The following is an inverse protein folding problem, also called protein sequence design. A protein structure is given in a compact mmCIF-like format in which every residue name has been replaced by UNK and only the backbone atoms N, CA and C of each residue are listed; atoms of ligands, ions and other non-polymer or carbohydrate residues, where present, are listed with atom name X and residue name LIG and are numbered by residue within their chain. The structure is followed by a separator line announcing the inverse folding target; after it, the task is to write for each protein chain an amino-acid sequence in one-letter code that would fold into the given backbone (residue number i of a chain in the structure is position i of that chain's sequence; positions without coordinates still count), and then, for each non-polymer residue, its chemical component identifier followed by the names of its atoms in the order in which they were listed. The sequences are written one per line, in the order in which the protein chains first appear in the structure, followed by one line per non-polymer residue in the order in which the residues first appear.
data_IF_447450689922
#
_entry.id   IF_447450689922
#
_cell.length_a   1.000
_cell.length_b   1.000
_cell.length_c   1.000
_cell.angle_alpha   90.00
_cell.angle_beta   90.00
_cell.angle_gamma   90.00
#
_symmetry.space_group_name_H-M   'P 1'
#
loop_
_entity.id
_entity.type
_entity.pdbx_description
1 polymer ?
#
# COMPACT_ATOMS: atom_id res chain seq x y z
N UNK A 1 -20.51 22.16 1.34
CA UNK A 1 -19.73 21.54 2.60
C UNK A 1 -18.14 20.83 2.04
N UNK A 2 -17.11 21.29 2.30
CA UNK A 2 -15.49 21.32 1.69
C UNK A 2 -15.49 19.47 1.62
N UNK A 3 -14.84 18.99 0.24
CA UNK A 3 -14.63 17.67 0.89
C UNK A 3 -13.15 17.18 1.75
N UNK A 4 -13.70 16.61 2.84
CA UNK A 4 -12.86 16.45 3.46
C UNK A 4 -12.83 15.15 4.18
N UNK A 5 -11.61 14.15 4.31
CA UNK A 5 -11.04 13.28 4.60
C UNK A 5 -10.31 13.03 5.14
N UNK A 6 -10.83 11.85 6.28
CA UNK A 6 -9.74 11.39 7.35
C UNK A 6 -9.19 10.58 7.20
N UNK A 7 -7.82 10.22 7.20
CA UNK A 7 -6.44 9.35 7.12
C UNK A 7 -6.50 8.04 8.11
N UNK A 8 -6.08 6.88 8.06
CA UNK A 8 -6.01 5.83 9.04
C UNK A 8 -4.71 6.22 10.34
N UNK A 9 -4.27 7.43 10.29
CA UNK A 9 -3.75 8.18 10.93
C UNK A 9 -4.41 8.97 12.05
N UNK A 10 -5.54 9.41 11.72
CA UNK A 10 -7.06 10.16 12.50
C UNK A 10 -6.73 11.71 11.82
N UNK A 11 -5.61 11.88 10.84
CA UNK A 11 -5.01 13.16 10.54
C UNK A 11 -6.13 13.51 9.43
N UNK A 12 -6.51 14.99 9.67
CA UNK A 12 -7.60 15.58 8.54
C UNK A 12 -7.34 15.89 7.26
N UNK A 13 -7.30 15.40 5.91
CA UNK A 13 -7.24 16.40 4.91
C UNK A 13 -8.33 16.83 4.36
N UNK A 14 -8.30 18.26 3.69
CA UNK A 14 -9.71 18.99 2.36
C UNK A 14 -8.92 19.22 1.45
N UNK A 15 -9.65 18.79 0.42
CA UNK A 15 -9.09 19.07 -0.87
C UNK A 15 -9.03 20.26 -1.58
N UNK A 16 -8.18 21.01 -2.11
CA UNK A 16 -7.91 22.38 -2.62
C UNK A 16 -8.19 21.98 -4.18
N UNK A 17 -8.34 23.05 -5.00
CA UNK A 17 -8.13 23.53 -6.68
C UNK A 17 -7.28 24.52 -6.63
N UNK A 18 -6.12 24.45 -7.51
CA UNK A 18 -5.60 25.31 -8.04
C UNK A 18 -5.61 25.40 -9.65
N UNK A 19 -5.85 26.71 -10.36
CA UNK A 19 -5.04 26.74 -11.50
C UNK A 19 -3.79 26.27 -12.57
N UNK A 20 -3.11 25.80 -12.98
CA UNK A 20 -2.26 25.81 -13.61
C UNK A 20 -1.50 26.74 -14.27
N UNK A 21 -0.42 26.60 -15.10
CA UNK A 21 0.15 27.58 -15.61
C UNK A 21 -0.09 27.55 -17.11
N UNK A 22 -1.12 26.34 -17.31
CA UNK A 22 -2.27 26.63 -18.67
C UNK A 22 -3.58 26.57 -18.37
N UNK A 23 -3.62 27.18 -17.49
CA UNK A 23 -5.44 27.56 -16.68
C UNK A 23 -6.04 26.53 -15.96
N UNK A 24 -5.55 24.89 -16.20
CA UNK A 24 -6.35 23.54 -16.17
C UNK A 24 -6.34 23.56 -14.79
N UNK A 25 -7.30 23.22 -14.03
CA UNK A 25 -7.67 23.01 -12.62
C UNK A 25 -6.56 21.83 -12.48
N UNK A 26 -5.81 21.40 -11.00
CA UNK A 26 -5.42 21.03 -10.35
C UNK A 26 -5.32 20.96 -8.88
N UNK A 27 -6.18 19.67 -8.46
CA UNK A 27 -6.55 19.16 -7.14
C UNK A 27 -5.58 18.70 -6.32
N UNK A 28 -5.44 18.78 -5.24
CA UNK A 28 -4.48 17.76 -4.05
C UNK A 28 -5.12 18.42 -2.86
N UNK A 29 -5.02 17.19 -2.25
CA UNK A 29 -5.70 17.11 -0.94
C UNK A 29 -4.77 18.11 0.07
N UNK A 30 -4.43 18.95 1.19
CA UNK A 30 -4.03 19.39 2.08
C UNK A 30 -3.90 19.12 3.89
N UNK A 31 -3.14 19.19 4.41
CA UNK A 31 -3.71 18.53 5.59
C UNK A 31 -4.30 19.72 6.93
N UNK A 32 -5.10 19.99 7.72
CA UNK A 32 -5.67 20.25 8.49
C UNK A 32 -5.90 21.97 7.57
N UNK A 33 -6.72 22.02 6.86
CA UNK A 33 -6.72 23.35 6.37
C UNK A 33 -8.44 23.46 5.32
N UNK A 34 -9.11 23.82 5.74
CA UNK A 34 -10.75 23.91 5.84
C UNK A 34 -10.98 24.80 4.73
N UNK A 35 -10.00 25.81 4.59
CA UNK A 35 -9.76 27.15 3.78
C UNK A 35 -9.66 26.51 2.12
N UNK A 36 -10.92 25.87 1.79
CA UNK A 36 -11.30 25.91 0.37
C UNK A 36 -12.62 25.96 -0.34
N UNK A 37 -12.80 26.00 -0.92
CA UNK A 37 -14.24 25.89 -1.72
C UNK A 37 -14.54 24.92 -2.90
N UNK A 38 -13.89 23.99 -2.54
CA UNK A 38 -13.93 22.32 -3.19
C UNK A 38 -15.36 21.57 -2.49
N UNK A 39 -16.59 21.49 -3.04
CA UNK A 39 -17.52 20.92 -2.32
C UNK A 39 -17.62 19.50 -2.58
N UNK A 40 -16.98 19.17 -3.84
CA UNK A 40 -17.78 18.06 -4.18
C UNK A 40 -16.12 16.84 -5.10
N UNK A 41 -16.09 15.94 -4.78
CA UNK A 41 -14.65 15.33 -5.74
C UNK A 41 -15.33 15.22 -7.32
N UNK A 42 -14.11 16.04 -8.09
CA UNK A 42 -14.39 15.65 -9.35
C UNK A 42 -14.39 14.82 -10.42
N UNK A 43 -15.41 14.72 -11.45
CA UNK A 43 -15.65 13.25 -11.94
C UNK A 43 -14.45 12.90 -12.79
N UNK A 44 -14.28 11.22 -12.48
CA UNK A 44 -13.45 10.77 -12.79
C UNK A 44 -12.30 10.43 -12.32
N UNK A 45 -12.49 11.24 -10.67
CA UNK A 45 -11.55 11.02 -9.75
C UNK A 45 -12.13 10.15 -8.60
N UNK A 46 -10.90 9.79 -7.88
CA UNK A 46 -11.03 9.39 -6.62
C UNK A 46 -9.97 9.66 -5.40
N UNK A 47 -10.60 9.26 -4.30
CA UNK A 47 -9.32 9.97 -3.01
C UNK A 47 -8.44 8.08 -2.73
N UNK A 48 -7.21 8.58 -3.24
CA UNK A 48 -6.46 7.40 -2.66
C UNK A 48 -5.99 7.61 -1.02
N UNK A 49 -5.36 6.53 -0.52
CA UNK A 49 -4.98 7.23 0.92
C UNK A 49 -3.68 5.67 0.61
N UNK A 50 -2.24 6.49 0.95
CA UNK A 50 -1.21 5.37 0.90
C UNK A 50 -1.03 4.69 1.53
N UNK A 51 -0.70 3.54 1.88
CA UNK A 51 -0.62 2.73 2.83
C UNK A 51 0.09 3.56 4.68
N UNK A 52 0.72 4.69 4.21
CA UNK A 52 1.73 5.90 5.13
C UNK A 52 0.51 6.82 5.40
N UNK A 53 -0.48 6.93 5.06
CA UNK A 53 -1.87 8.05 5.33
C UNK A 53 -2.06 9.24 4.42
N UNK A 54 -0.68 9.12 3.33
CA UNK A 54 -1.01 10.42 2.82
C UNK A 54 -1.81 10.34 2.04
N UNK A 55 -2.78 11.44 1.77
CA UNK A 55 -4.03 11.06 1.24
C UNK A 55 -3.55 12.43 -0.33
N UNK A 56 -4.46 11.59 -1.17
CA UNK A 56 -4.27 11.89 -2.82
C UNK A 56 -5.51 11.99 -3.88
N UNK A 57 -6.15 13.36 -4.72
CA UNK A 57 -7.23 12.99 -5.23
C UNK A 57 -5.95 12.08 -6.56
N UNK A 58 -7.12 10.69 -6.86
CA UNK A 58 -6.12 10.92 -8.39
C UNK A 58 -7.09 10.08 -9.75
N UNK A 59 -7.17 9.94 -10.62
CA UNK A 59 -7.52 9.54 -11.69
C UNK A 59 -8.24 8.27 -11.08
N UNK A 60 -9.40 8.03 -11.46
CA UNK A 60 -10.56 6.90 -11.23
C UNK A 60 -9.56 5.31 -11.68
N UNK A 61 -8.63 4.52 -11.71
CA UNK A 61 -8.25 3.76 -12.30
C UNK A 61 -8.84 2.15 -12.52
N UNK A 62 -8.43 2.25 -14.15
CA UNK A 62 -8.92 0.65 -14.81
C UNK A 62 -8.10 -0.20 -14.14
N UNK A 63 -8.24 -0.69 -13.21
CA UNK A 63 -8.03 -1.92 -12.13
C UNK A 63 -7.46 -3.17 -13.24
N UNK A 64 -6.70 -3.23 -13.19
CA UNK A 64 -6.54 -4.51 -13.75
C UNK A 64 -6.02 -6.03 -13.08
N UNK A 65 -6.28 -5.75 -12.01
CA UNK A 65 -6.98 -6.96 -10.57
C UNK A 65 -7.93 -7.00 -10.31
N UNK A 66 -8.36 -8.19 -10.15
CA UNK A 66 -9.94 -8.39 -9.89
C UNK A 66 -10.25 -8.21 -8.21
N UNK A 67 -11.23 -8.40 -7.58
CA UNK A 67 -11.01 -8.20 -6.19
C UNK A 67 -10.84 -10.09 -5.15
N UNK A 68 -11.37 -10.95 -6.54
CA UNK A 68 -11.31 -12.24 -5.99
C UNK A 68 -9.75 -12.70 -5.88
N UNK A 69 -8.67 -11.81 -7.22
CA UNK A 69 -6.95 -11.96 -6.78
C UNK A 69 -6.45 -11.28 -5.69
N UNK A 70 -7.08 -9.94 -5.09
CA UNK A 70 -6.72 -9.13 -3.94
C UNK A 70 -7.34 -10.54 -2.83
N UNK A 71 -8.29 -11.06 -2.37
CA UNK A 71 -8.71 -12.02 -1.81
C UNK A 71 -8.05 -12.92 -1.45
N UNK A 72 -7.54 -13.76 -2.66
CA UNK A 72 -6.56 -15.03 -2.70
C UNK A 72 -5.21 -14.07 -1.83
N UNK A 73 -4.65 -13.19 -2.12
CA UNK A 73 -3.10 -12.92 -1.37
C UNK A 73 -3.66 -12.40 -0.06
N UNK A 74 -5.15 -11.74 0.30
CA UNK A 74 -5.47 -11.17 2.02
C UNK A 74 -6.13 -13.01 2.59
N UNK A 75 -6.28 -13.22 2.35
CA UNK A 75 -6.60 -14.93 3.04
C UNK A 75 -5.26 -15.53 3.09
N UNK A 76 -4.25 -15.55 2.11
CA UNK A 76 -2.36 -16.48 2.03
C UNK A 76 -2.17 -15.60 3.09
N UNK A 77 -2.08 -14.16 3.38
CA UNK A 77 -1.13 -13.44 4.70
C UNK A 77 -2.08 -13.62 6.18
N UNK A 78 -3.32 -13.94 5.92
CA UNK A 78 -4.17 -14.35 7.31
C UNK A 78 -3.63 -15.36 7.58
N UNK A 79 -3.48 -16.19 6.58
CA UNK A 79 -3.50 -18.11 7.09
C UNK A 79 -2.04 -18.46 7.29
N UNK A 80 -1.16 -17.84 6.59
CA UNK A 80 0.32 -18.30 6.48
C UNK A 80 1.72 -16.79 7.26
N UNK A 81 1.11 -16.05 7.04
CA UNK A 81 1.84 -14.88 7.72
C UNK A 81 2.24 -14.71 8.90
N UNK A 82 3.06 -14.73 9.48
CA UNK A 82 3.63 -14.07 10.77
C UNK A 82 3.51 -12.63 11.16
N UNK A 83 3.20 -12.16 9.92
CA UNK A 83 2.61 -10.65 10.00
C UNK A 83 1.35 -10.26 9.97
N UNK A 84 0.62 -10.07 10.78
CA UNK A 84 -0.84 -9.66 11.02
C UNK A 84 -1.02 -8.13 10.88
N UNK A 85 -0.14 -7.13 10.62
CA UNK A 85 -0.29 -5.42 10.76
C UNK A 85 -0.04 -5.24 9.15
N UNK A 86 -0.38 -5.39 8.38
CA UNK A 86 -0.27 -5.38 6.86
C UNK A 86 -1.37 -4.46 6.00
N UNK A 87 -1.04 -3.80 5.18
CA UNK A 87 -1.87 -3.66 4.43
C UNK A 87 -1.47 -3.92 2.73
N UNK A 88 -2.43 -3.66 2.19
CA UNK A 88 -2.92 -3.59 0.19
C UNK A 88 -2.65 -2.65 -0.62
N UNK A 89 -1.69 -2.50 -0.99
CA UNK A 89 -1.76 -1.17 -1.85
C UNK A 89 -1.92 -1.22 -3.40
N UNK A 90 -3.16 -1.51 -4.43
CA UNK A 90 -3.43 -2.03 -5.10
C UNK A 90 -2.95 -0.63 -6.38
N UNK A 91 -2.35 -1.01 -7.44
CA UNK A 91 -2.01 -0.12 -8.57
C UNK A 91 -1.80 -0.93 -9.33
N UNK A 92 -3.11 -0.48 -10.40
CA UNK A 92 -3.19 -0.88 -11.81
C UNK A 92 -3.20 -2.49 -11.79
N UNK A 93 -1.91 -2.88 -11.90
CA UNK A 93 -1.57 -4.24 -12.53
C UNK A 93 -0.64 -5.22 -11.18
N UNK A 94 -0.48 -3.78 -10.37
CA UNK A 94 0.49 -4.67 -9.37
C UNK A 94 -0.06 -4.83 -7.39
N UNK A 95 -0.15 -5.31 -7.02
CA UNK A 95 -0.43 -5.99 -5.37
C UNK A 95 0.57 -5.63 -4.80
N UNK A 96 0.95 -4.43 -3.75
CA UNK A 96 1.71 -4.06 -2.98
C UNK A 96 1.69 -5.03 -1.81
N UNK A 97 2.28 -5.77 -1.34
CA UNK A 97 1.90 -6.19 0.46
C UNK A 97 2.84 -5.22 1.38
N UNK A 98 2.29 -4.17 1.91
CA UNK A 98 3.29 -3.67 3.11
C UNK A 98 2.75 -3.94 4.43
N UNK A 99 4.13 -4.04 4.90
CA UNK A 99 4.62 -5.09 6.35
C UNK A 99 4.46 -3.48 7.50
N UNK A 100 3.65 -3.67 8.25
CA UNK A 100 4.68 -3.12 10.16
C UNK A 100 5.07 -4.30 11.04
N UNK A 101 6.42 -3.97 11.14
CA UNK A 101 7.27 -4.68 11.85
C UNK A 101 7.50 -3.50 13.70
N UNK A 102 7.11 -4.12 13.96
CA UNK A 102 7.46 -2.90 15.69
C UNK A 102 9.13 -3.26 15.61
N UNK A 103 9.31 -1.87 14.99
CA UNK A 103 10.49 -1.63 15.94
C UNK A 103 11.75 -1.68 17.02
N UNK A 104 10.95 -2.08 18.24
CA UNK A 104 11.49 -2.23 19.57
C UNK A 104 11.21 -3.31 19.69
N UNK A 105 11.70 -4.13 20.52
CA UNK A 105 11.43 -5.59 21.28
C UNK A 105 10.86 -5.73 22.11
N UNK A 106 9.38 -6.58 21.92
CA UNK A 106 8.75 -6.93 22.95
C UNK A 106 9.46 -6.88 24.25
N UNK A 107 10.82 -7.19 24.72
CA UNK A 107 11.47 -6.97 25.77
C UNK A 107 11.66 -5.47 26.69
N UNK A 108 11.51 -4.31 25.54
CA UNK A 108 11.93 -3.04 25.64
C UNK A 108 10.36 -2.39 26.34
N UNK A 109 9.70 -2.11 27.78
CA UNK A 109 9.13 -1.41 28.11
C UNK A 109 8.15 -1.42 27.66
N UNK A 110 6.64 -2.30 28.20
CA UNK A 110 5.36 -2.05 27.77
C UNK A 110 4.83 -0.64 27.49
N UNK A 111 5.38 0.41 28.19
CA UNK A 111 4.38 1.70 27.82
C UNK A 111 4.95 2.49 26.48
N UNK A 112 6.25 2.22 25.95
CA UNK A 112 6.75 2.42 24.78
C UNK A 112 6.30 1.56 23.49
N UNK A 113 6.09 0.08 23.91
CA UNK A 113 5.30 -0.61 22.84
C UNK A 113 3.66 -0.14 22.64
N UNK A 114 3.22 0.12 23.71
CA UNK A 114 1.62 0.71 23.92
C UNK A 114 1.68 2.46 22.90
N UNK A 115 2.91 2.72 23.56
CA UNK A 115 2.81 4.17 22.49
C UNK A 115 2.89 3.93 20.89
N UNK A 116 3.99 3.30 20.60
CA UNK A 116 4.29 2.87 19.31
C UNK A 116 3.13 1.57 18.71
N UNK A 117 2.54 1.20 19.39
CA UNK A 117 1.35 0.38 18.84
C UNK A 117 0.09 1.57 18.41
N UNK A 118 0.39 2.91 18.50
CA UNK A 118 -0.92 3.57 18.11
C UNK A 118 -0.85 3.88 16.13
N UNK A 119 -1.94 3.34 15.76
CA UNK A 119 -1.65 4.03 14.23
C UNK A 119 -0.95 5.30 14.11
N UNK A 120 -0.99 6.24 14.31
CA UNK A 120 -0.13 7.66 14.38
C UNK A 120 1.31 7.31 13.64
N UNK A 121 1.90 6.81 14.59
CA UNK A 121 3.28 6.51 14.37
C UNK A 121 3.61 5.03 13.32
N UNK A 122 2.73 4.77 13.23
CA UNK A 122 3.40 3.23 12.30
C UNK A 122 3.61 3.21 10.89
N UNK A 123 4.75 3.10 10.57
CA UNK A 123 5.19 3.24 9.45
C UNK A 123 5.19 1.92 8.70
N UNK A 124 4.44 1.63 7.67
CA UNK A 124 4.41 0.31 6.56
C UNK A 124 5.32 0.04 5.17
N UNK A 125 6.54 -0.55 5.19
CA UNK A 125 7.11 -0.83 4.10
C UNK A 125 6.93 -1.88 3.52
N UNK A 126 6.84 -1.75 1.84
CA UNK A 126 6.30 -2.47 1.22
C UNK A 126 7.31 -3.73 1.12
N UNK A 127 7.25 -5.25 1.27
CA UNK A 127 7.86 -6.28 0.99
C UNK A 127 7.53 -7.00 0.26
N UNK A 128 6.44 -6.86 -0.37
CA UNK A 128 6.41 -8.23 -1.43
C UNK A 128 5.70 -7.17 -2.61
N UNK A 129 5.41 -7.74 -3.75
CA UNK A 129 4.90 -7.28 -5.20
C UNK A 129 4.61 -8.50 -6.02
N UNK A 130 3.13 -8.28 -6.38
CA UNK A 130 2.56 -9.12 -7.10
C UNK A 130 1.98 -8.55 -8.49
N UNK A 131 2.90 -8.69 -9.39
CA UNK A 131 2.57 -7.82 -10.63
C UNK A 131 2.18 -8.70 -11.81
N UNK A 132 0.63 -8.63 -12.64
CA UNK A 132 0.32 -9.25 -13.63
C UNK A 132 1.01 -8.69 -14.82
N UNK A 133 1.80 -10.09 -15.11
CA UNK A 133 2.06 -9.83 -16.59
C UNK A 133 1.64 -9.84 -17.56
N UNK A 134 0.74 -10.90 -17.28
CA UNK A 134 -0.01 -11.14 -18.69
C UNK A 134 -1.52 -11.59 -18.28
N UNK A 135 -2.11 -10.48 -18.95
CA UNK A 135 -3.72 -10.67 -19.28
C UNK A 135 -4.61 -11.94 -19.37
N UNK A 136 -4.03 -12.57 -20.79
CA UNK A 136 -4.52 -13.55 -21.37
C UNK A 136 -4.12 -14.60 -20.31
N UNK A 137 -3.24 -15.34 -20.00
CA UNK A 137 -2.85 -16.64 -19.01
C UNK A 137 -3.37 -16.37 -17.58
N UNK A 138 -4.00 -15.24 -17.22
CA UNK A 138 -3.67 -14.40 -16.00
C UNK A 138 -2.38 -14.73 -15.02
N UNK A 139 -1.35 -14.83 -15.68
CA UNK A 139 0.30 -14.88 -15.10
C UNK A 139 0.66 -13.82 -14.16
N UNK A 140 0.87 -14.00 -13.18
CA UNK A 140 1.57 -13.20 -11.89
C UNK A 140 2.95 -13.03 -11.69
N UNK A 141 3.97 -12.39 -11.59
CA UNK A 141 4.86 -12.48 -10.92
C UNK A 141 5.19 -11.98 -9.62
N UNK A 142 5.91 -12.50 -8.65
CA UNK A 142 5.96 -12.16 -7.33
C UNK A 142 7.36 -11.50 -7.18
N UNK A 143 7.89 -10.71 -6.38
CA UNK A 143 9.12 -10.18 -6.42
C UNK A 143 9.25 -9.41 -4.92
N UNK A 144 10.32 -9.46 -4.25
CA UNK A 144 10.86 -8.92 -3.29
C UNK A 144 11.57 -7.55 -3.00
N UNK A 145 11.39 -6.51 -1.89
CA UNK A 145 12.35 -5.52 -2.02
C UNK A 145 13.17 -6.07 -1.79
N UNK A 146 14.49 -5.39 -2.16
CA UNK A 146 15.81 -5.06 -2.36
C UNK A 146 16.12 -3.96 -1.12
N UNK A 147 17.15 -3.95 -0.21
CA UNK A 147 17.78 -3.19 0.05
C UNK A 147 19.48 -2.88 -0.03
N UNK A 148 20.17 -3.60 -1.43
CA UNK A 148 21.57 -3.99 -1.86
C UNK A 148 21.02 -2.98 -3.38
N UNK A 149 21.84 -1.66 -2.90
CA UNK A 149 22.13 -0.86 -4.24
C UNK A 149 22.12 0.59 -3.74
N UNK A 150 22.20 1.67 -4.83
CA UNK A 150 22.94 3.43 -4.68
C UNK A 150 21.27 3.30 -4.50
N UNK A 151 19.90 2.83 -5.49
CA UNK A 151 18.78 3.41 -5.23
C UNK A 151 18.28 2.98 -4.51
N UNK A 152 17.40 3.39 -3.51
CA UNK A 152 15.98 2.83 -2.84
C UNK A 152 15.02 2.42 -4.16
N UNK A 153 14.56 0.93 -3.54
CA UNK A 153 13.19 0.92 -4.11
C UNK A 153 13.86 -0.49 -5.62
N UNK A 154 14.22 -1.12 -5.26
CA UNK A 154 14.87 -2.18 -6.18
C UNK A 154 14.25 -3.53 -5.62
N UNK A 155 13.44 -4.08 -6.65
CA UNK A 155 12.65 -5.10 -6.57
C UNK A 155 13.38 -6.48 -7.39
N UNK A 156 13.60 -7.63 -6.59
CA UNK A 156 14.09 -8.75 -6.86
C UNK A 156 12.78 -9.51 -6.97
N UNK A 157 12.84 -10.15 -8.58
CA UNK A 157 12.29 -11.56 -9.02
C UNK A 157 12.37 -13.10 -8.66
N UNK A 158 11.04 -13.27 -8.11
CA UNK A 158 11.49 -14.14 -7.46
C UNK A 158 10.66 -15.43 -8.00
N UNK A 159 9.61 -15.58 -8.60
CA UNK A 159 9.01 -16.58 -9.38
C UNK A 159 7.84 -15.80 -10.52
N UNK A 160 7.20 -16.81 -11.53
CA UNK A 160 5.93 -16.28 -12.20
C UNK A 160 5.03 -17.78 -12.25
N UNK A 161 4.05 -17.03 -11.98
CA UNK A 161 2.94 -18.23 -12.39
C UNK A 161 1.90 -17.80 -12.19
N UNK A 162 0.78 -18.69 -13.31
CA UNK A 162 -1.02 -18.48 -13.40
C UNK A 162 -1.69 -18.98 -12.20
N UNK A 163 -1.20 -19.80 -11.05
CA UNK A 163 -1.99 -19.63 -9.69
C UNK A 163 -1.06 -18.81 -8.98
N UNK A 164 -2.15 -17.92 -9.24
CA UNK A 164 -2.01 -16.77 -8.01
C UNK A 164 -1.96 -17.26 -6.44
N UNK A 165 -2.66 -18.20 -6.68
CA UNK A 165 -2.86 -18.60 -4.58
C UNK A 165 -1.66 -19.71 -4.59
N UNK A 166 -1.26 -20.41 -5.18
CA UNK A 166 0.29 -21.24 -4.77
C UNK A 166 1.20 -20.28 -4.97
N UNK A 167 1.39 -19.09 -5.64
CA UNK A 167 2.25 -17.93 -5.50
C UNK A 167 2.37 -17.21 -4.35
N UNK A 168 0.77 -17.24 -3.80
CA UNK A 168 1.14 -16.05 -2.51
C UNK A 168 1.50 -17.21 -1.38
N UNK A 169 0.91 -18.18 -0.94
CA UNK A 169 1.09 -19.08 -0.11
C UNK A 169 2.33 -19.55 0.02
N UNK A 170 3.16 -19.60 -1.07
CA UNK A 170 4.76 -19.77 -1.61
C UNK A 170 5.51 -18.82 -0.79
N UNK A 171 5.35 -17.43 -1.00
CA UNK A 171 6.35 -16.87 -0.50
C UNK A 171 5.58 -15.14 0.72
N UNK A 172 4.24 -15.53 1.32
CA UNK A 172 3.80 -14.71 1.83
C UNK A 172 3.89 -15.31 3.36
N UNK A 173 4.37 -16.18 3.50
CA UNK A 173 4.55 -17.21 4.93
C UNK A 173 6.37 -16.93 5.31
N UNK A 174 6.88 -16.23 4.56
CA UNK A 174 8.54 -15.63 4.64
C UNK A 174 8.20 -14.83 5.27
N UNK A 175 7.14 -13.17 4.96
CA UNK A 175 7.02 -12.12 5.82
C UNK A 175 7.38 -12.18 6.78
N UNK A 176 8.39 -10.90 7.50
CA UNK A 176 8.78 -10.95 8.80
C UNK A 176 9.41 -12.24 9.45
N UNK A 177 10.45 -12.99 8.00
CA UNK A 177 10.91 -13.82 8.88
C UNK A 177 12.45 -13.61 8.64
N UNK A 178 13.81 -13.81 9.00
CA UNK A 178 15.25 -13.61 8.14
C UNK A 178 14.79 -14.52 6.95
N UNK A 179 14.51 -15.49 6.92
CA UNK A 179 14.63 -16.31 5.74
C UNK A 179 14.29 -15.27 4.47
N UNK A 180 13.45 -14.67 4.43
CA UNK A 180 12.82 -13.54 3.14
C UNK A 180 13.66 -13.15 2.80
N UNK A 181 14.96 -12.86 3.17
CA UNK A 181 16.24 -11.98 2.73
C UNK A 181 16.98 -12.95 2.08
N UNK A 182 16.88 -14.34 1.76
CA UNK A 182 17.52 -15.11 1.25
C UNK A 182 16.72 -15.82 -0.18
N UNK A 183 15.67 -15.31 -0.10
CA UNK A 183 15.06 -15.87 -1.33
C UNK A 183 15.70 -15.49 -2.62
N UNK A 184 15.38 -15.86 -3.67
CA UNK A 184 16.18 -15.81 -5.14
C UNK A 184 15.68 -16.64 -6.00
#
# INVERSE_FOLDING_TARGET
MAVKYTNFRGDEYFLHMRKTSKGNPSYYFKKNDDNTSVEEIPEGYEVYEHPNGRVFLTKTAKKGITKEEISIIENALDKLSPIRDYKLDVKQKSIYIFTYENPVSFNEIPAVVEALSDPKYKTYEAQLCFTLTDKKSRKFQVERRTYRGEKDDQWLFLDASSNLKELAENYVQHLGKEEFFELV
#
